data_IF_566985739110
#
_entry.id   IF_566985739110
#
_cell.length_a   1.000
_cell.length_b   1.000
_cell.length_c   1.000
_cell.angle_alpha   90.00
_cell.angle_beta   90.00
_cell.angle_gamma   90.00
#
_symmetry.space_group_name_H-M   'P 1'
#
loop_
_entity.id
_entity.type
_entity.pdbx_description
1 polymer ?
#
# COMPACT_ATOMS: atom_id res chain seq x y z
N UNK A 1 -11.76 -29.85 31.79
CA UNK A 1 -11.14 -28.84 30.64
C UNK A 1 -10.77 -29.88 29.89
N UNK A 2 -10.98 -29.56 28.51
CA UNK A 2 -10.63 -30.82 27.83
C UNK A 2 -9.56 -30.52 26.93
N UNK A 3 -8.67 -31.37 27.27
CA UNK A 3 -6.81 -30.56 26.46
C UNK A 3 -6.95 -30.94 25.03
N UNK A 4 -6.87 -30.69 24.18
CA UNK A 4 -7.45 -31.14 22.89
C UNK A 4 -5.68 -31.30 22.90
N UNK A 5 -5.25 -32.49 22.93
CA UNK A 5 -4.12 -32.98 21.95
C UNK A 5 -3.86 -33.01 20.73
N UNK A 6 -3.57 -32.14 20.36
CA UNK A 6 -3.15 -31.51 18.63
C UNK A 6 -1.99 -32.47 18.20
N UNK A 7 -2.44 -33.78 18.09
CA UNK A 7 -1.56 -35.24 17.17
C UNK A 7 -1.19 -34.74 16.08
N UNK A 8 0.07 -34.09 15.94
CA UNK A 8 0.51 -33.29 14.33
C UNK A 8 1.34 -34.67 14.27
N UNK A 9 1.18 -35.04 12.85
CA UNK A 9 2.68 -36.06 12.13
C UNK A 9 3.13 -35.78 11.46
N UNK A 10 4.81 -35.85 10.69
CA UNK A 10 5.40 -35.67 9.63
C UNK A 10 4.79 -35.86 8.57
N UNK A 11 4.61 -34.89 7.70
CA UNK A 11 4.36 -34.65 6.30
C UNK A 11 2.74 -34.23 6.05
N UNK A 12 2.41 -33.97 7.53
CA UNK A 12 1.05 -32.89 7.24
C UNK A 12 0.99 -31.67 6.65
N UNK A 13 0.65 -31.16 5.54
CA UNK A 13 0.33 -29.51 5.24
C UNK A 13 -0.61 -28.69 6.67
N UNK A 14 0.42 -27.76 7.27
CA UNK A 14 -0.55 -27.08 7.90
C UNK A 14 -0.49 -25.49 7.40
N UNK A 15 -0.96 -24.91 8.09
CA UNK A 15 -1.49 -23.16 7.45
C UNK A 15 -1.65 -22.65 9.00
N UNK A 16 -0.25 -21.95 9.13
CA UNK A 16 -0.11 -20.96 10.05
C UNK A 16 -0.35 -19.77 9.45
N UNK A 17 -0.99 -18.32 10.32
CA UNK A 17 -1.54 -17.03 10.44
C UNK A 17 -0.21 -16.41 11.65
N UNK A 18 0.62 -15.00 10.91
CA UNK A 18 1.01 -14.53 11.62
C UNK A 18 0.96 -13.01 12.24
N UNK A 19 0.43 -12.58 13.00
CA UNK A 19 0.08 -11.34 13.69
C UNK A 19 1.08 -10.87 14.23
N UNK A 20 1.93 -9.41 13.46
CA UNK A 20 2.62 -8.92 14.89
C UNK A 20 2.11 -8.02 15.80
N UNK A 21 1.71 -7.22 15.16
CA UNK A 21 1.14 -6.04 16.11
C UNK A 21 -0.22 -5.57 15.97
N UNK A 22 -1.15 -4.73 16.70
CA UNK A 22 -2.50 -4.54 15.95
C UNK A 22 -2.30 -2.75 16.67
N UNK A 23 -3.18 -2.11 15.93
CA UNK A 23 -3.33 -0.85 16.57
C UNK A 23 -4.44 -0.04 16.15
N UNK A 24 -5.64 0.21 16.99
CA UNK A 24 -7.13 -0.01 16.76
C UNK A 24 -7.61 1.54 16.63
N UNK A 25 -6.89 2.57 16.51
CA UNK A 25 -7.47 3.77 16.35
C UNK A 25 -6.43 4.79 15.34
N UNK A 26 -6.08 4.22 14.02
CA UNK A 26 -4.81 4.95 13.33
C UNK A 26 -5.75 5.32 11.79
N UNK A 27 -4.55 6.40 11.28
CA UNK A 27 -5.22 6.56 10.27
C UNK A 27 -4.42 5.57 8.93
N UNK A 28 -5.02 5.34 8.30
CA UNK A 28 -4.90 4.11 6.90
C UNK A 28 -5.87 4.30 5.81
N UNK A 29 -4.83 4.08 5.20
CA UNK A 29 -5.25 3.81 3.60
C UNK A 29 -5.03 2.35 3.16
N UNK A 30 -6.17 2.19 1.92
CA UNK A 30 -5.47 1.07 0.79
C UNK A 30 -4.57 0.87 0.86
N UNK A 31 -3.61 -0.57 0.42
CA UNK A 31 -2.46 -0.36 0.19
C UNK A 31 -2.29 -0.37 -1.28
N UNK A 32 -3.29 -0.54 -1.86
CA UNK A 32 -3.32 0.70 -3.33
C UNK A 32 -2.97 1.56 -3.79
N UNK A 33 -3.42 2.41 -2.51
CA UNK A 33 -2.99 3.91 -2.41
C UNK A 33 -2.08 4.64 -2.54
N UNK A 34 -0.99 3.52 -2.08
CA UNK A 34 0.76 4.00 -1.67
C UNK A 34 1.33 3.76 -2.85
N UNK A 35 2.52 4.64 -3.03
CA UNK A 35 3.27 4.63 -4.30
C UNK A 35 4.40 4.59 -4.20
N UNK A 36 5.42 3.99 -4.42
CA UNK A 36 6.84 3.85 -4.08
C UNK A 36 7.33 4.48 -5.23
N UNK A 37 8.32 5.23 -4.74
CA UNK A 37 9.13 6.19 -5.76
C UNK A 37 10.67 5.95 -5.93
N UNK A 38 11.36 5.35 -6.29
CA UNK A 38 12.66 5.13 -6.21
C UNK A 38 13.37 6.58 -6.18
N UNK A 39 14.03 7.03 -5.74
CA UNK A 39 14.83 8.81 -6.02
C UNK A 39 16.30 7.94 -6.22
N UNK A 40 16.22 7.63 -8.22
CA UNK A 40 17.59 7.93 -8.39
C UNK A 40 18.53 9.37 -8.20
N UNK A 41 19.41 9.51 -7.94
CA UNK A 41 20.24 10.75 -8.38
C UNK A 41 21.06 9.76 -9.57
N UNK A 42 20.87 11.24 -10.27
CA UNK A 42 21.08 11.20 -11.75
C UNK A 42 20.20 10.06 -13.00
N UNK A 43 19.71 11.25 -13.45
CA UNK A 43 18.34 10.98 -14.70
C UNK A 43 18.73 9.84 -15.26
N UNK A 44 18.30 8.50 -15.93
CA UNK A 44 17.71 7.62 -16.81
C UNK A 44 16.74 7.41 -16.43
N UNK A 45 15.62 7.80 -17.56
CA UNK A 45 14.55 6.98 -18.63
C UNK A 45 14.21 5.67 -17.92
N UNK A 46 13.55 5.28 -17.37
CA UNK A 46 13.28 3.47 -17.04
C UNK A 46 11.83 3.41 -17.12
N UNK A 47 11.50 2.76 -18.27
CA UNK A 47 10.37 2.11 -18.48
C UNK A 47 10.34 0.67 -17.67
N UNK A 48 8.85 0.90 -17.11
CA UNK A 48 8.28 -0.47 -16.75
C UNK A 48 7.91 -1.22 -17.35
N UNK A 49 8.89 -2.25 -17.91
CA UNK A 49 8.52 -3.74 -18.58
C UNK A 49 8.52 -4.16 -17.36
N UNK A 50 7.07 -4.73 -17.34
CA UNK A 50 6.04 -5.09 -17.28
C UNK A 50 6.64 -7.21 -16.52
N UNK A 51 7.00 -7.11 -15.18
CA UNK A 51 7.50 -8.43 -14.75
C UNK A 51 6.81 -9.02 -13.33
N UNK A 52 6.36 -10.43 -13.44
CA UNK A 52 5.30 -10.82 -12.52
C UNK A 52 6.35 -10.80 -11.41
N UNK A 53 6.36 -9.82 -10.48
CA UNK A 53 7.01 -9.94 -9.12
C UNK A 53 6.49 -9.20 -8.33
N UNK A 54 5.88 -9.32 -6.49
CA UNK A 54 5.84 -8.17 -6.30
C UNK A 54 6.89 -7.26 -5.58
N UNK A 55 6.39 -6.60 -4.99
CA UNK A 55 7.61 -5.78 -4.62
C UNK A 55 8.76 -6.09 -3.41
N UNK A 56 9.75 -6.67 -3.40
CA UNK A 56 10.63 -7.25 -2.94
C UNK A 56 11.32 -6.77 -1.98
N UNK A 57 11.08 -6.49 -0.72
CA UNK A 57 10.93 -5.86 0.56
C UNK A 57 12.44 -7.15 1.09
N UNK A 58 13.31 -6.88 0.59
CA UNK A 58 14.83 -7.92 1.14
C UNK A 58 15.92 -7.48 0.86
N UNK A 59 16.54 -6.43 1.72
CA UNK A 59 18.02 -7.03 1.41
C UNK A 59 19.04 -5.61 0.71
N UNK A 60 18.63 -4.39 0.99
CA UNK A 60 19.83 -3.58 0.82
C UNK A 60 19.65 -2.29 1.32
N UNK A 61 20.21 -1.95 2.50
CA UNK A 61 20.47 -0.31 3.04
C UNK A 61 21.37 0.66 1.93
N UNK A 62 20.48 1.04 1.37
CA UNK A 62 20.61 2.31 0.35
C UNK A 62 18.82 2.64 -0.30
N UNK A 63 18.41 3.12 1.09
CA UNK A 63 16.52 3.62 1.12
C UNK A 63 16.68 4.99 0.50
N UNK A 64 16.63 5.32 -1.07
CA UNK A 64 16.42 6.28 -1.40
C UNK A 64 14.82 6.05 -2.01
N UNK A 65 14.26 5.19 -1.36
CA UNK A 65 12.74 4.93 -1.75
C UNK A 65 11.46 6.20 -0.85
N UNK A 66 11.23 6.94 -1.61
CA UNK A 66 9.78 7.61 -0.48
C UNK A 66 8.49 7.22 -0.99
N UNK A 67 8.09 7.45 -0.21
CA UNK A 67 6.54 6.57 0.09
C UNK A 67 5.57 7.74 0.31
N UNK A 68 4.54 7.89 -0.95
CA UNK A 68 3.37 8.92 -1.57
C UNK A 68 2.59 8.39 -1.85
N UNK A 69 1.20 9.02 -1.57
CA UNK A 69 -0.04 9.11 -1.60
C UNK A 69 -0.57 10.23 -2.45
N UNK A 70 -1.82 9.96 -3.33
CA UNK A 70 -2.23 11.35 -3.94
C UNK A 70 -3.62 11.71 -3.48
N UNK A 71 -3.75 13.03 -3.03
CA UNK A 71 -4.83 13.76 -2.68
C UNK A 71 -5.76 14.31 -3.81
N UNK A 72 -6.93 14.16 -3.56
CA UNK A 72 -7.90 14.54 -4.56
C UNK A 72 -8.25 16.28 -4.33
N UNK A 73 -8.15 17.25 -4.78
CA UNK A 73 -8.26 18.49 -4.53
C UNK A 73 -9.39 19.06 -5.99
N UNK A 74 -9.86 19.61 -5.98
CA UNK A 74 -10.65 20.04 -7.03
C UNK A 74 -10.34 19.61 -8.29
N UNK A 75 -10.58 18.49 -8.71
CA UNK A 75 -10.34 17.55 -9.56
C UNK A 75 -8.99 17.66 -10.46
N UNK A 76 -8.03 17.77 -9.38
CA UNK A 76 -6.68 17.69 -9.24
C UNK A 76 -5.92 16.25 -8.48
N UNK A 77 -5.20 15.93 -8.92
CA UNK A 77 -4.35 15.29 -8.05
C UNK A 77 -3.15 16.08 -7.57
N UNK A 78 -2.96 15.74 -6.16
CA UNK A 78 -1.89 16.63 -5.35
C UNK A 78 -0.62 15.47 -4.35
N UNK A 79 0.22 15.03 -5.30
CA UNK A 79 1.21 14.38 -4.40
C UNK A 79 1.98 15.08 -3.06
N UNK A 80 1.53 13.71 -2.04
CA UNK A 80 2.02 13.97 -0.35
C UNK A 80 2.70 12.68 -0.31
N UNK A 81 4.49 13.31 0.40
CA UNK A 81 4.85 12.48 0.75
C UNK A 81 4.43 11.94 2.08
N UNK A 82 4.77 10.94 1.94
CA UNK A 82 4.32 10.14 3.72
C UNK A 82 4.69 9.54 4.70
N UNK A 83 4.29 8.85 5.56
CA UNK A 83 5.71 7.94 6.57
C UNK A 83 4.59 6.72 7.16
N UNK A 84 4.96 5.87 6.40
CA UNK A 84 4.14 4.54 6.58
C UNK A 84 4.58 3.84 8.00
N UNK A 85 3.30 2.64 8.51
CA UNK A 85 3.85 2.09 9.63
C UNK A 85 2.92 0.87 9.25
N UNK A 86 2.61 0.26 10.47
CA UNK A 86 2.15 -1.74 10.08
C UNK A 86 1.08 -1.53 8.97
N UNK A 87 1.26 -2.67 7.95
CA UNK A 87 0.73 -3.39 7.08
C UNK A 87 -0.19 -4.00 7.11
N UNK A 88 -1.07 -4.43 6.58
CA UNK A 88 -1.83 -6.11 6.88
C UNK A 88 -2.56 -6.37 5.35
N UNK A 89 -3.00 -7.19 4.61
CA UNK A 89 -3.08 -7.61 3.49
C UNK A 89 -3.90 -6.22 2.29
N UNK A 90 -4.30 -5.25 3.61
CA UNK A 90 -5.75 -4.95 2.56
C UNK A 90 -5.28 -3.33 2.95
N UNK A 91 -4.92 -2.71 4.08
CA UNK A 91 -4.73 -1.46 4.66
C UNK A 91 -2.95 -1.03 4.90
N UNK A 92 -2.79 0.12 4.91
CA UNK A 92 -1.14 0.65 5.02
C UNK A 92 -1.99 1.37 6.26
N UNK A 93 -1.42 1.64 7.43
CA UNK A 93 -0.90 2.78 8.59
C UNK A 93 -0.05 3.52 8.11
N UNK A 94 -0.91 4.95 7.86
CA UNK A 94 -0.16 6.05 7.65
C UNK A 94 0.39 6.91 8.75
N UNK A 95 1.72 6.82 8.97
CA UNK A 95 2.11 7.91 10.67
C UNK A 95 2.03 9.26 10.63
N UNK A 96 2.48 9.79 9.28
CA UNK A 96 2.34 11.45 8.85
C UNK A 96 2.18 11.60 7.53
N UNK A 97 1.59 12.72 7.16
CA UNK A 97 1.34 13.90 5.84
C UNK A 97 0.30 13.40 5.24
N UNK A 98 -0.99 12.72 6.04
CA UNK A 98 -1.66 13.50 5.50
C UNK A 98 -2.57 13.60 6.69
N UNK A 99 -4.07 14.08 6.78
CA UNK A 99 -4.79 14.42 7.87
C UNK A 99 -6.09 13.62 8.00
N UNK A 100 -7.13 13.56 8.57
CA UNK A 100 -8.52 13.00 8.84
C UNK A 100 -9.24 13.90 7.95
N UNK A 101 -10.10 13.45 6.91
CA UNK A 101 -10.99 13.91 5.88
C UNK A 101 -10.00 14.28 4.93
N UNK A 102 -9.17 14.14 4.44
CA UNK A 102 -8.34 13.92 2.97
C UNK A 102 -9.08 13.06 2.00
N UNK A 103 -9.37 13.37 1.00
CA UNK A 103 -9.74 12.36 0.31
C UNK A 103 -8.81 11.51 -0.61
N UNK A 104 -8.30 10.25 -0.33
CA UNK A 104 -7.00 10.05 -0.94
C UNK A 104 -7.44 9.16 -2.56
N UNK A 105 -6.90 9.52 -3.54
CA UNK A 105 -6.97 8.46 -4.67
C UNK A 105 -6.56 7.62 -4.51
N UNK A 106 -7.43 6.36 -5.05
CA UNK A 106 -7.58 4.94 -5.02
C UNK A 106 -7.49 4.61 -6.28
N UNK A 107 -6.75 3.51 -7.05
CA UNK A 107 -6.67 2.71 -8.31
C UNK A 107 -5.48 1.75 -8.23
N UNK A 108 -5.66 1.16 -9.71
CA UNK A 108 -4.34 0.01 -10.31
C UNK A 108 -3.29 0.83 -9.67
N UNK A 109 -2.17 0.26 -9.59
CA UNK A 109 -1.15 0.29 -9.26
C UNK A 109 -0.33 1.29 -10.51
N UNK A 110 -0.51 0.39 -11.69
CA UNK A 110 0.22 0.80 -13.38
C UNK A 110 -0.52 2.18 -13.55
N UNK A 111 -1.71 2.88 -12.75
CA UNK A 111 -2.25 4.30 -13.16
C UNK A 111 -1.62 5.16 -12.15
N UNK A 112 -1.90 5.11 -11.20
CA UNK A 112 -0.94 5.63 -9.54
C UNK A 112 0.47 5.93 -10.41
N UNK A 113 1.30 5.06 -10.43
CA UNK A 113 2.47 4.71 -11.33
C UNK A 113 2.79 5.85 -12.03
N UNK A 114 1.65 6.11 -12.79
CA UNK A 114 1.73 7.36 -14.52
C UNK A 114 1.40 8.54 -13.79
N UNK A 115 0.80 8.45 -13.03
CA UNK A 115 -0.34 9.47 -12.18
C UNK A 115 1.44 10.87 -11.92
N UNK A 116 1.12 12.47 -11.77
CA UNK A 116 2.20 13.59 -12.10
C UNK A 116 1.06 14.37 -11.11
N UNK A 117 1.90 14.98 -10.29
CA UNK A 117 1.61 16.03 -9.30
C UNK A 117 0.77 17.30 -10.07
N UNK A 118 -1.00 17.48 -9.84
CA UNK A 118 -1.15 18.15 -10.93
C UNK A 118 -1.86 17.71 -11.72
N UNK A 119 -2.29 16.54 -12.14
CA UNK A 119 -2.63 15.65 -12.97
C UNK A 119 -3.93 16.05 -12.80
N UNK A 120 -5.25 15.82 -13.96
CA UNK A 120 -6.31 16.12 -13.92
C UNK A 120 -7.13 14.60 -13.48
N UNK A 121 -7.98 14.43 -12.82
CA UNK A 121 -8.43 13.58 -11.97
C UNK A 121 -10.26 13.58 -11.75
N UNK A 122 -10.78 12.52 -12.59
CA UNK A 122 -11.93 12.69 -12.19
C UNK A 122 -12.95 11.36 -10.91
N UNK A 123 -13.66 11.38 -10.45
CA UNK A 123 -14.20 10.53 -9.03
C UNK A 123 -14.96 9.88 -10.12
N UNK A 124 -14.14 8.13 -9.85
CA UNK A 124 -15.18 7.09 -10.24
C UNK A 124 -15.27 6.53 -9.20
N UNK A 125 -16.73 5.84 -9.25
CA UNK A 125 -17.13 5.53 -8.05
C UNK A 125 -17.85 4.36 -8.87
N UNK A 126 -16.76 3.21 -8.47
CA UNK A 126 -16.70 1.85 -8.33
C UNK A 126 -17.97 1.75 -7.32
N UNK A 127 -19.14 1.05 -7.63
CA UNK A 127 -20.15 0.34 -6.36
C UNK A 127 -19.66 -0.94 -6.09
N UNK A 128 -19.43 -0.95 -4.81
CA UNK A 128 -18.93 -2.60 -4.28
C UNK A 128 -19.84 -3.18 -4.21
N UNK A 129 -19.80 -3.96 -4.71
CA UNK A 129 -21.17 -5.10 -5.25
C UNK A 129 -20.76 -6.41 -4.16
N UNK A 130 -20.37 -6.16 -3.31
CA UNK A 130 -20.07 -7.29 -2.29
C UNK A 130 -20.57 -6.92 -0.77
N UNK A 131 -21.02 -6.29 -0.69
CA UNK A 131 -22.21 -6.53 1.05
C UNK A 131 -23.41 -7.05 0.82
N UNK A 132 -23.43 -8.38 0.68
CA UNK A 132 -24.82 -8.75 1.07
C UNK A 132 -24.38 -9.47 2.96
#
# INVERSE_FOLDING_TARGET
MEESKIDIRPGMTCRAEIFIKTREKTLAVPMQAVVFEEINDDGADMSMRGGRGGPKFGTSMNLNTTSNVFIYSEGKASKKEVKLGISNDELQEILSGISEGDEIIVGPPRVLAKLKDGDSVNKFNRRNKNAS
#
